data_IF_471370252021
#
_entry.id   IF_471370252021
#
_cell.length_a   1.000
_cell.length_b   1.000
_cell.length_c   1.000
_cell.angle_alpha   90.00
_cell.angle_beta   90.00
_cell.angle_gamma   90.00
#
_symmetry.space_group_name_H-M   'P 1'
#
loop_
_entity.id
_entity.type
_entity.pdbx_description
1 polymer ?
#
# COMPACT_ATOMS: atom_id res chain seq x y z
N UNK A 1 -47.78 -4.04 -102.18
CA UNK A 1 -46.70 -4.72 -101.46
C UNK A 1 -46.48 -2.98 -100.47
N UNK A 2 -46.80 -2.21 -100.51
CA UNK A 2 -46.96 -0.96 -99.04
C UNK A 2 -47.54 -0.97 -98.27
N UNK A 3 -48.35 -1.93 -97.77
CA UNK A 3 -49.06 -2.65 -96.54
C UNK A 3 -47.95 -3.06 -95.54
N UNK A 4 -47.60 -3.86 -96.71
CA UNK A 4 -46.44 -4.77 -95.25
C UNK A 4 -45.32 -4.20 -94.63
N UNK A 5 -44.39 -3.23 -95.50
CA UNK A 5 -43.89 -2.67 -95.23
C UNK A 5 -43.83 -1.80 -94.31
N UNK A 6 -45.08 -1.00 -94.07
CA UNK A 6 -45.75 -0.06 -93.36
C UNK A 6 -45.97 -1.13 -91.59
N UNK A 7 -46.27 -2.39 -91.99
CA UNK A 7 -46.89 -3.32 -90.80
C UNK A 7 -45.22 -3.48 -90.00
N UNK A 8 -44.19 -3.76 -91.02
CA UNK A 8 -42.66 -3.62 -90.66
C UNK A 8 -42.09 -2.85 -89.83
N UNK A 9 -42.48 -1.36 -90.23
CA UNK A 9 -41.65 -0.91 -89.45
C UNK A 9 -42.74 -0.11 -88.25
N UNK A 10 -43.51 -0.39 -88.18
CA UNK A 10 -44.41 -0.13 -86.90
C UNK A 10 -44.17 -1.48 -85.80
N UNK A 11 -43.72 -2.00 -86.48
CA UNK A 11 -43.28 -3.76 -85.80
C UNK A 11 -41.88 -3.19 -85.01
N UNK A 12 -41.65 -2.48 -85.46
CA UNK A 12 -39.85 -1.89 -85.01
C UNK A 12 -40.07 -1.56 -83.93
N UNK A 13 -40.66 -0.06 -84.46
CA UNK A 13 -41.38 0.88 -83.26
C UNK A 13 -41.22 0.29 -82.16
N UNK A 14 -42.58 -0.22 -81.92
CA UNK A 14 -43.26 -1.18 -81.13
C UNK A 14 -41.97 -1.81 -80.34
N UNK A 15 -41.40 -2.87 -81.30
CA UNK A 15 -40.14 -3.29 -79.99
C UNK A 15 -39.07 -2.50 -80.16
N UNK A 16 -38.85 -1.47 -80.52
CA UNK A 16 -37.87 -0.17 -80.03
C UNK A 16 -38.05 0.17 -78.54
N UNK A 17 -39.72 0.86 -78.94
CA UNK A 17 -40.21 1.40 -77.67
C UNK A 17 -40.65 0.32 -76.33
N UNK A 18 -40.85 -0.76 -76.80
CA UNK A 18 -40.65 -1.62 -76.01
C UNK A 18 -39.56 -2.09 -74.99
N UNK A 19 -38.27 -2.12 -75.81
CA UNK A 19 -36.76 -2.29 -75.17
C UNK A 19 -36.38 -1.26 -74.20
N UNK A 20 -36.71 0.68 -74.59
CA UNK A 20 -36.31 1.55 -74.50
C UNK A 20 -36.59 1.77 -73.13
N UNK A 21 -38.63 0.83 -72.76
CA UNK A 21 -39.11 1.36 -71.48
C UNK A 21 -38.64 0.49 -70.59
N UNK A 22 -37.97 -0.90 -71.41
CA UNK A 22 -37.34 -2.60 -70.30
C UNK A 22 -36.06 -1.74 -69.63
N UNK A 23 -35.34 -1.06 -70.74
CA UNK A 23 -34.23 -0.68 -70.65
C UNK A 23 -34.36 0.76 -69.12
N UNK A 24 -35.03 1.31 -69.18
CA UNK A 24 -34.94 2.13 -68.40
C UNK A 24 -35.76 2.20 -67.31
N UNK A 25 -36.48 1.20 -66.78
CA UNK A 25 -36.89 0.18 -66.24
C UNK A 25 -35.72 -0.41 -65.12
N UNK A 26 -35.04 -1.49 -65.79
CA UNK A 26 -33.93 -1.87 -65.23
C UNK A 26 -32.94 -0.56 -64.62
N UNK A 27 -32.54 0.33 -65.81
CA UNK A 27 -31.67 1.40 -64.89
C UNK A 27 -32.19 2.22 -63.08
N UNK A 28 -33.70 2.25 -63.32
CA UNK A 28 -34.43 2.67 -62.29
C UNK A 28 -34.23 1.56 -60.93
N UNK A 29 -34.53 0.18 -61.54
CA UNK A 29 -34.01 -0.35 -60.23
C UNK A 29 -32.85 -0.55 -59.83
N UNK A 30 -32.14 -0.57 -60.88
CA UNK A 30 -30.39 -0.95 -60.35
C UNK A 30 -29.74 0.84 -59.34
N UNK A 31 -30.43 1.58 -59.94
CA UNK A 31 -30.76 3.02 -59.01
C UNK A 31 -30.79 2.84 -57.67
N UNK A 32 -32.17 1.56 -57.67
CA UNK A 32 -32.59 1.78 -56.23
C UNK A 32 -31.77 0.92 -55.51
N UNK A 33 -31.56 -0.05 -56.08
CA UNK A 33 -30.67 -0.66 -55.39
C UNK A 33 -29.63 -0.76 -54.49
N UNK A 34 -28.49 0.36 -55.46
CA UNK A 34 -27.13 1.17 -55.42
C UNK A 34 -27.74 1.87 -54.11
N UNK A 35 -28.54 2.55 -54.27
CA UNK A 35 -29.02 3.33 -53.21
C UNK A 35 -29.50 2.97 -52.05
N UNK A 36 -29.94 1.94 -51.51
CA UNK A 36 -30.18 0.55 -50.61
C UNK A 36 -28.71 0.05 -50.62
N UNK A 37 -27.98 -0.40 -51.01
CA UNK A 37 -26.33 -1.27 -50.40
C UNK A 37 -25.75 -0.02 -50.20
N UNK A 38 -25.70 1.34 -50.85
CA UNK A 38 -24.87 2.52 -49.66
C UNK A 38 -25.78 2.85 -48.56
N UNK A 39 -26.78 2.88 -48.35
CA UNK A 39 -27.40 3.00 -47.21
C UNK A 39 -27.15 2.13 -45.90
N UNK A 40 -27.66 0.80 -46.38
CA UNK A 40 -26.91 -0.16 -45.43
C UNK A 40 -25.87 -0.18 -45.07
N UNK A 41 -24.48 0.03 -45.61
CA UNK A 41 -23.17 0.37 -45.65
C UNK A 41 -22.87 0.85 -45.12
N UNK A 42 -23.30 2.17 -45.32
CA UNK A 42 -23.48 3.79 -44.60
C UNK A 42 -23.88 3.19 -43.00
N UNK A 43 -24.73 2.41 -42.40
CA UNK A 43 -25.58 2.38 -41.18
C UNK A 43 -24.60 1.70 -40.78
N UNK A 44 -23.91 0.57 -41.79
CA UNK A 44 -23.16 -0.43 -40.58
C UNK A 44 -21.68 -0.01 -40.29
N UNK A 45 -21.16 0.83 -41.61
CA UNK A 45 -19.86 1.53 -40.84
C UNK A 45 -20.25 2.52 -39.82
N UNK A 46 -21.16 3.44 -39.66
CA UNK A 46 -21.35 4.01 -38.98
C UNK A 46 -21.17 2.82 -37.61
N UNK A 47 -22.23 2.00 -37.14
CA UNK A 47 -22.42 1.00 -36.13
C UNK A 47 -20.82 0.68 -35.70
N UNK A 48 -20.12 0.50 -36.83
CA UNK A 48 -18.45 -0.45 -36.21
C UNK A 48 -17.79 0.49 -35.78
N UNK A 49 -18.04 1.87 -36.38
CA UNK A 49 -17.26 2.82 -35.75
C UNK A 49 -17.59 3.36 -34.07
N UNK A 50 -19.22 3.80 -34.16
CA UNK A 50 -19.26 3.96 -33.06
C UNK A 50 -19.29 2.67 -31.74
N UNK A 51 -19.14 1.39 -31.91
CA UNK A 51 -18.55 0.19 -31.23
C UNK A 51 -17.20 0.53 -31.04
N UNK A 52 -16.00 0.20 -31.88
CA UNK A 52 -14.63 0.71 -31.52
C UNK A 52 -14.60 1.87 -30.71
N UNK A 53 -15.12 3.28 -31.00
CA UNK A 53 -14.71 4.49 -30.30
C UNK A 53 -14.92 4.31 -28.92
N UNK A 54 -16.45 3.81 -28.79
CA UNK A 54 -16.66 3.51 -27.42
C UNK A 54 -15.58 2.24 -26.29
N UNK A 55 -15.57 0.75 -27.37
CA UNK A 55 -14.29 0.45 -26.77
C UNK A 55 -13.03 1.10 -26.49
N UNK A 56 -12.35 1.75 -27.21
CA UNK A 56 -11.32 2.33 -27.16
C UNK A 56 -11.18 3.61 -25.69
N UNK A 57 -13.06 3.91 -25.55
CA UNK A 57 -13.11 5.01 -24.55
C UNK A 57 -12.79 4.13 -23.03
N UNK A 58 -13.63 3.18 -23.24
CA UNK A 58 -13.73 2.51 -22.06
C UNK A 58 -12.22 1.99 -21.58
N UNK A 59 -11.60 1.63 -22.87
CA UNK A 59 -9.97 1.05 -22.21
C UNK A 59 -9.45 2.36 -21.85
N UNK A 60 -9.12 3.66 -22.59
CA UNK A 60 -8.69 4.05 -21.65
C UNK A 60 -8.63 5.14 -20.33
N UNK A 61 -10.58 5.12 -20.39
CA UNK A 61 -10.67 5.29 -18.64
C UNK A 61 -10.26 3.88 -17.91
N UNK A 62 -10.16 2.64 -18.13
CA UNK A 62 -9.91 1.69 -17.91
C UNK A 62 -8.18 1.96 -17.68
N UNK A 63 -7.35 2.76 -18.57
CA UNK A 63 -5.75 2.54 -18.20
C UNK A 63 -5.52 3.86 -17.13
N UNK A 64 -6.46 4.81 -17.05
CA UNK A 64 -6.61 6.03 -16.40
C UNK A 64 -6.77 5.70 -14.96
N UNK A 65 -7.84 5.21 -15.00
CA UNK A 65 -7.97 4.63 -13.74
C UNK A 65 -7.08 4.03 -12.95
N UNK A 66 -6.10 2.86 -13.61
CA UNK A 66 -5.16 1.89 -13.52
C UNK A 66 -3.61 2.87 -12.93
N UNK A 67 -3.57 3.84 -13.78
CA UNK A 67 -2.47 4.85 -13.64
C UNK A 67 -2.42 5.45 -12.14
N UNK A 68 -3.93 5.86 -12.51
CA UNK A 68 -4.04 7.14 -10.83
C UNK A 68 -3.85 6.04 -9.46
N UNK A 69 -4.17 4.68 -9.79
CA UNK A 69 -3.98 4.03 -8.51
C UNK A 69 -2.41 3.42 -7.91
N UNK A 70 -1.96 3.28 -9.28
CA UNK A 70 -0.46 3.08 -9.19
C UNK A 70 0.36 4.01 -8.36
N UNK A 71 0.60 5.35 -9.29
CA UNK A 71 0.86 6.40 -8.92
C UNK A 71 0.47 6.86 -7.26
N UNK A 72 -0.95 6.58 -6.97
CA UNK A 72 -1.04 6.77 -5.40
C UNK A 72 -0.09 5.62 -4.45
N UNK A 73 -0.19 4.28 -4.88
CA UNK A 73 0.55 3.68 -4.05
C UNK A 73 2.08 4.33 -4.00
N UNK A 74 2.68 3.92 -5.01
CA UNK A 74 4.17 5.03 -4.91
C UNK A 74 3.67 5.79 -4.48
N UNK A 75 2.97 6.90 -4.38
CA UNK A 75 3.40 7.95 -3.28
C UNK A 75 2.63 7.90 -2.32
N UNK A 76 2.30 6.51 -1.74
CA UNK A 76 2.15 6.48 -0.25
C UNK A 76 3.44 5.81 0.43
N UNK A 77 3.86 4.52 -0.43
CA UNK A 77 4.78 4.16 -0.20
C UNK A 77 6.19 4.87 -0.35
N UNK A 78 6.23 6.06 -0.21
CA UNK A 78 7.12 6.88 -0.81
C UNK A 78 7.21 7.41 0.97
N UNK A 79 6.18 7.89 1.33
CA UNK A 79 5.66 8.59 2.38
C UNK A 79 5.93 7.98 3.72
N UNK A 80 5.39 6.54 3.83
CA UNK A 80 5.65 5.59 4.70
C UNK A 80 7.39 5.38 4.82
N UNK A 81 8.26 5.15 3.58
CA UNK A 81 9.55 5.26 3.85
C UNK A 81 10.51 6.17 4.48
N UNK A 82 9.52 7.65 3.97
CA UNK A 82 10.17 8.92 4.60
C UNK A 82 9.88 8.99 6.10
N UNK A 83 9.00 8.52 6.82
CA UNK A 83 8.35 8.46 8.06
C UNK A 83 8.87 7.34 8.69
N UNK A 84 9.35 6.07 8.44
CA UNK A 84 10.19 5.15 8.88
C UNK A 84 11.71 5.67 9.02
N UNK A 85 12.29 6.65 7.78
CA UNK A 85 13.42 6.87 8.60
C UNK A 85 13.96 8.07 8.96
N UNK A 86 12.24 9.16 9.23
CA UNK A 86 12.69 9.91 10.39
C UNK A 86 12.27 9.40 12.22
N UNK A 87 11.85 8.53 11.61
CA UNK A 87 11.47 7.62 13.11
C UNK A 87 12.42 7.16 13.53
N UNK A 88 13.20 6.24 12.79
CA UNK A 88 15.05 5.69 12.95
C UNK A 88 15.57 6.54 13.46
N UNK A 89 16.11 7.84 12.80
CA UNK A 89 16.22 8.67 12.98
C UNK A 89 16.45 9.30 14.20
N UNK A 90 14.74 9.83 15.12
CA UNK A 90 14.87 10.28 16.20
C UNK A 90 15.39 8.86 16.93
N UNK A 91 14.82 7.89 17.19
CA UNK A 91 15.02 6.85 18.24
C UNK A 91 16.20 6.64 18.27
N UNK A 92 17.52 6.55 16.95
CA UNK A 92 18.83 6.55 17.13
C UNK A 92 18.99 7.29 18.29
N UNK A 93 19.18 8.42 18.04
CA UNK A 93 19.61 10.20 18.62
C UNK A 93 19.07 9.50 20.15
N UNK A 94 17.75 9.31 20.48
CA UNK A 94 17.44 8.63 21.64
C UNK A 94 18.06 7.80 22.60
N UNK A 95 18.53 6.71 21.77
CA UNK A 95 19.56 5.92 22.17
C UNK A 95 20.59 6.01 22.68
N UNK A 96 21.47 6.96 21.30
CA UNK A 96 22.75 7.50 21.95
C UNK A 96 22.77 8.61 23.50
N UNK A 97 21.53 9.28 23.63
CA UNK A 97 21.33 10.10 24.52
C UNK A 97 21.32 9.40 25.93
N UNK A 98 20.41 7.98 25.51
CA UNK A 98 20.77 7.33 26.65
C UNK A 98 21.84 6.42 27.37
N UNK A 99 22.72 6.23 26.16
CA UNK A 99 23.97 5.71 26.53
C UNK A 99 24.63 6.81 27.12
N UNK A 100 24.33 8.11 26.38
CA UNK A 100 25.48 8.90 27.26
C UNK A 100 24.92 8.86 28.84
N UNK A 101 23.89 8.79 29.25
CA UNK A 101 23.12 8.71 30.09
C UNK A 101 23.75 7.68 31.62
N UNK A 102 24.00 6.60 30.89
CA UNK A 102 24.31 5.59 31.84
C UNK A 102 25.72 5.94 32.19
N UNK A 103 26.33 6.32 30.92
CA UNK A 103 27.84 7.12 31.41
C UNK A 103 27.93 8.30 32.99
N UNK A 104 26.62 8.64 32.88
CA UNK A 104 26.47 9.71 33.83
C UNK A 104 26.15 9.36 35.35
N UNK A 105 26.51 10.62 36.42
CA UNK A 105 26.62 9.94 37.62
C UNK A 105 24.72 10.03 38.36
N UNK A 106 23.98 10.16 37.63
CA UNK A 106 22.84 10.06 37.92
C UNK A 106 21.80 8.98 37.60
N UNK A 107 22.98 7.92 36.91
CA UNK A 107 22.48 6.50 36.89
C UNK A 107 22.48 6.09 37.71
N UNK A 108 23.33 5.79 38.54
CA UNK A 108 23.36 5.11 39.75
C UNK A 108 22.31 5.32 40.64
N UNK A 109 21.33 6.62 41.30
CA UNK A 109 20.46 6.74 41.63
C UNK A 109 18.97 6.33 40.67
N UNK A 110 19.37 6.15 39.54
CA UNK A 110 18.12 5.82 38.45
C UNK A 110 18.34 4.25 38.67
N UNK A 111 19.47 3.35 38.68
CA UNK A 111 19.01 2.26 39.09
C UNK A 111 19.00 1.87 40.59
N UNK A 112 19.36 2.32 41.57
CA UNK A 112 18.56 2.18 42.42
C UNK A 112 17.46 2.15 42.88
N UNK A 113 16.75 2.93 41.71
CA UNK A 113 15.01 3.96 42.05
C UNK A 113 14.43 2.51 41.32
N UNK A 114 15.01 1.79 40.31
CA UNK A 114 14.97 0.85 39.40
C UNK A 114 14.77 -0.47 40.24
N UNK A 115 15.50 -0.93 40.55
CA UNK A 115 15.73 -1.81 41.60
C UNK A 115 14.42 -2.07 42.93
N UNK A 116 14.53 -0.32 43.47
CA UNK A 116 13.45 -0.65 45.07
C UNK A 116 12.09 -0.82 43.99
N UNK A 117 11.78 -0.17 42.66
CA UNK A 117 10.59 -0.69 42.04
C UNK A 117 10.30 -1.98 41.50
N UNK A 118 11.72 -2.88 41.25
CA UNK A 118 11.29 -4.49 41.21
C UNK A 118 11.33 -4.91 42.60
N UNK A 119 11.63 -4.69 43.92
CA UNK A 119 11.38 -5.30 45.05
C UNK A 119 10.43 -5.29 45.46
N UNK A 120 9.63 -3.97 45.40
CA UNK A 120 8.14 -3.47 45.75
C UNK A 120 7.28 -4.03 45.21
N UNK A 121 7.34 -4.38 43.46
CA UNK A 121 6.61 -4.79 42.77
C UNK A 121 6.89 -6.58 43.15
N UNK A 122 7.67 -6.68 44.18
CA UNK A 122 7.72 -8.39 44.05
C UNK A 122 6.77 -8.80 45.63
N UNK A 123 6.74 -7.72 46.35
CA UNK A 123 6.01 -7.55 47.72
C UNK A 123 7.09 -8.32 48.54
N UNK A 124 8.50 -7.79 48.35
CA UNK A 124 9.73 -8.28 48.92
C UNK A 124 9.95 -9.45 49.01
N UNK A 125 8.89 -10.45 47.90
CA UNK A 125 10.09 -11.72 47.71
C UNK A 125 11.11 -11.57 47.29
N UNK A 126 11.44 -12.85 47.53
CA UNK A 126 12.88 -13.16 46.79
C UNK A 126 13.05 -12.93 45.30
N UNK A 127 14.58 -12.58 44.67
CA UNK A 127 14.16 -12.01 43.05
C UNK A 127 16.08 -12.17 42.87
N UNK A 128 16.23 -12.56 41.82
CA UNK A 128 16.98 -12.29 40.76
C UNK A 128 17.21 -11.06 40.06
N UNK A 129 18.28 -10.30 39.73
CA UNK A 129 18.31 -9.33 38.90
C UNK A 129 19.60 -9.48 37.94
N UNK A 130 18.94 -9.02 37.02
CA UNK A 130 20.09 -9.53 35.56
C UNK A 130 20.08 -7.78 35.18
N UNK A 131 21.55 -7.82 34.98
CA UNK A 131 22.00 -6.43 34.70
C UNK A 131 22.82 -6.54 33.44
N UNK A 132 23.05 -5.14 32.30
CA UNK A 132 24.31 -5.14 31.66
C UNK A 132 25.64 -5.67 32.19
N UNK A 133 26.56 -6.37 31.68
CA UNK A 133 28.12 -6.59 31.50
C UNK A 133 28.65 -5.06 32.51
N UNK A 134 28.41 -3.86 31.91
CA UNK A 134 28.66 -2.57 32.17
C UNK A 134 28.06 -2.06 33.65
N UNK A 135 26.79 -2.78 34.20
CA UNK A 135 26.48 -2.51 35.68
C UNK A 135 26.48 -3.59 36.70
N UNK A 136 27.06 -4.54 36.40
CA UNK A 136 27.37 -5.82 37.18
C UNK A 136 28.68 -5.01 38.65
N UNK A 137 29.17 -3.64 38.01
CA UNK A 137 29.70 -2.65 39.20
C UNK A 137 29.02 -2.52 40.21
N UNK A 138 27.56 -2.17 39.98
CA UNK A 138 26.90 -2.14 41.10
C UNK A 138 26.31 -3.57 41.56
N UNK A 139 26.57 -4.60 41.54
CA UNK A 139 25.68 -5.99 42.26
C UNK A 139 25.98 -5.90 43.72
N UNK A 140 27.43 -5.05 44.46
CA UNK A 140 27.70 -5.13 45.66
C UNK A 140 26.63 -4.08 46.62
N UNK A 141 26.14 -2.81 45.80
CA UNK A 141 25.40 -2.09 46.27
C UNK A 141 24.19 -2.31 46.20
N UNK A 142 23.22 -2.92 45.52
CA UNK A 142 22.21 -3.57 44.89
C UNK A 142 21.80 -4.86 45.94
N UNK A 143 22.59 -5.66 46.07
CA UNK A 143 22.93 -6.32 47.32
C UNK A 143 22.62 -5.71 48.76
N UNK A 144 23.32 -5.15 48.87
CA UNK A 144 23.21 -4.28 50.23
C UNK A 144 22.36 -3.48 50.43
N UNK A 145 21.91 -3.24 49.85
CA UNK A 145 20.65 -1.89 50.07
C UNK A 145 19.41 -2.92 50.32
N UNK A 146 19.49 -4.35 49.55
CA UNK A 146 18.19 -4.59 49.44
C UNK A 146 18.51 -6.33 49.78
N UNK A 147 18.06 -6.50 50.66
CA UNK A 147 18.12 -8.52 51.27
C UNK A 147 17.71 -8.79 50.62
N UNK A 148 16.19 -8.79 49.89
CA UNK A 148 15.29 -9.66 48.83
C UNK A 148 16.04 -9.72 47.63
N UNK A 149 17.27 -9.71 47.18
CA UNK A 149 18.15 -9.74 45.90
C UNK A 149 19.11 -10.32 46.38
N UNK A 150 18.66 -12.02 45.81
CA UNK A 150 19.42 -13.42 46.20
C UNK A 150 20.96 -12.91 45.58
N UNK A 151 20.95 -12.53 44.39
CA UNK A 151 21.81 -12.55 43.32
C UNK A 151 21.89 -11.67 42.26
N UNK A 152 23.04 -10.97 41.64
CA UNK A 152 22.84 -10.26 40.70
C UNK A 152 23.70 -10.72 39.71
N UNK A 153 23.30 -10.88 38.37
CA UNK A 153 23.95 -11.54 37.36
C UNK A 153 24.04 -11.03 35.78
N UNK A 154 25.09 -11.38 35.20
CA UNK A 154 24.82 -10.47 33.83
C UNK A 154 24.12 -10.95 32.87
N UNK A 155 22.76 -10.54 32.02
CA UNK A 155 22.34 -10.88 30.58
C UNK A 155 23.18 -9.89 29.91
N UNK A 156 23.53 -10.36 28.90
CA UNK A 156 23.64 -9.87 27.31
C UNK A 156 22.69 -9.39 26.54
N UNK A 157 21.66 -9.54 26.99
CA UNK A 157 20.57 -8.93 25.92
C UNK A 157 20.60 -7.74 26.03
N UNK A 158 20.64 -7.23 27.79
CA UNK A 158 20.12 -5.46 28.40
C UNK A 158 21.83 -4.82 27.42
N UNK A 159 21.57 -3.88 26.13
CA UNK A 159 22.50 -3.65 25.24
C UNK A 159 22.48 -2.11 26.14
N UNK A 160 21.61 -1.16 26.32
CA UNK A 160 21.89 0.48 27.14
C UNK A 160 22.29 -0.35 28.00
N UNK A 161 21.38 -0.53 29.07
CA UNK A 161 21.36 -0.01 30.53
C UNK A 161 19.61 -0.54 31.32
N UNK A 162 19.95 -0.61 32.95
CA UNK A 162 19.07 -0.78 33.41
C UNK A 162 18.73 -2.49 33.74
N UNK A 163 17.85 -3.00 34.19
CA UNK A 163 18.16 -4.17 35.15
C UNK A 163 16.12 -4.93 34.79
N UNK A 164 16.55 -6.21 34.95
CA UNK A 164 15.59 -7.09 34.94
C UNK A 164 15.48 -8.02 36.26
N UNK A 165 14.41 -8.38 36.84
CA UNK A 165 13.76 -8.86 38.18
C UNK A 165 13.03 -10.03 37.79
N UNK A 166 13.32 -10.88 38.13
CA UNK A 166 12.64 -12.75 38.11
C UNK A 166 12.67 -13.29 39.91
N UNK A 167 11.47 -13.48 39.74
CA UNK A 167 11.18 -13.76 41.33
C UNK A 167 11.31 -15.52 41.15
N UNK A 168 11.96 -16.02 42.11
CA UNK A 168 12.37 -16.88 42.56
C UNK A 168 11.23 -18.39 42.85
N UNK A 169 10.47 -17.71 43.35
CA UNK A 169 9.26 -18.39 43.53
C UNK A 169 8.36 -18.79 42.89
N UNK A 170 7.62 -17.64 41.52
CA UNK A 170 6.46 -17.12 40.64
C UNK A 170 7.31 -17.66 39.32
N UNK A 171 8.68 -17.22 39.10
CA UNK A 171 9.67 -16.75 37.92
C UNK A 171 8.60 -15.75 36.90
N UNK A 172 7.90 -14.91 37.63
CA UNK A 172 7.50 -13.93 37.18
C UNK A 172 8.99 -12.44 37.00
N UNK A 173 8.72 -12.37 35.41
CA UNK A 173 9.68 -11.45 35.42
C UNK A 173 9.30 -9.80 34.78
N UNK A 174 9.78 -9.11 35.47
CA UNK A 174 9.54 -7.54 35.76
C UNK A 174 10.71 -7.13 34.95
N UNK A 175 10.96 -6.15 33.49
CA UNK A 175 11.90 -5.60 33.21
C UNK A 175 11.89 -4.22 32.93
N UNK A 176 12.96 -3.78 33.79
CA UNK A 176 12.83 -2.37 33.97
C UNK A 176 13.99 -1.18 33.32
N UNK A 177 14.33 -2.05 32.04
CA UNK A 177 15.70 -1.75 31.58
C UNK A 177 15.11 -0.32 30.14
N UNK A 178 16.24 0.26 29.63
CA UNK A 178 16.42 1.41 28.99
C UNK A 178 15.86 0.53 27.43
N UNK A 179 15.86 -0.32 27.18
CA UNK A 179 16.05 -1.13 26.20
C UNK A 179 14.50 -1.47 25.95
N UNK A 180 13.96 -1.89 26.95
CA UNK A 180 12.25 -2.15 27.03
C UNK A 180 11.64 -0.89 26.51
N UNK A 181 11.92 0.11 27.64
CA UNK A 181 11.81 1.48 27.49
C UNK A 181 11.40 2.04 26.38
N UNK A 182 12.78 2.14 25.60
CA UNK A 182 13.07 2.59 24.12
C UNK A 182 11.99 1.88 23.51
N UNK A 183 11.88 0.74 23.43
CA UNK A 183 11.29 -0.12 22.55
C UNK A 183 9.45 0.12 22.51
N UNK A 184 8.82 0.31 23.60
CA UNK A 184 8.19 0.72 23.76
C UNK A 184 7.28 1.46 23.71
N UNK A 185 8.40 2.64 23.72
CA UNK A 185 8.32 4.21 23.50
C UNK A 185 8.12 4.62 21.90
N UNK A 186 8.78 3.51 21.09
CA UNK A 186 8.63 3.14 19.62
C UNK A 186 7.60 2.88 19.29
N UNK A 187 7.04 1.81 19.91
CA UNK A 187 5.38 1.36 19.32
C UNK A 187 4.42 2.43 19.57
N UNK A 188 4.62 3.14 20.72
CA UNK A 188 3.53 4.21 21.29
C UNK A 188 3.48 5.27 20.38
N UNK A 189 4.79 6.35 20.29
CA UNK A 189 5.22 7.30 18.99
C UNK A 189 4.58 6.67 17.49
N UNK A 190 4.74 5.58 17.28
CA UNK A 190 4.30 5.42 15.79
C UNK A 190 2.98 5.67 15.91
N UNK A 191 2.23 4.98 16.91
CA UNK A 191 0.56 5.62 17.21
C UNK A 191 0.02 6.31 17.27
N UNK A 192 1.00 7.52 17.97
CA UNK A 192 0.39 8.65 18.57
C UNK A 192 0.84 9.75 18.17
N UNK A 193 2.03 9.65 17.29
CA UNK A 193 2.90 10.67 16.78
C UNK A 193 2.36 11.61 15.56
N UNK A 194 0.62 11.67 15.24
CA UNK A 194 0.26 12.12 14.33
C UNK A 194 1.06 11.71 13.17
N UNK A 195 1.99 11.14 12.49
CA UNK A 195 2.87 10.76 11.67
C UNK A 195 1.91 9.99 10.77
N UNK A 196 0.75 9.36 10.97
CA UNK A 196 -0.21 8.44 9.99
C UNK A 196 -0.42 9.19 8.83
N UNK A 197 -0.17 7.85 7.77
CA UNK A 197 -0.14 8.20 6.54
C UNK A 197 -1.60 7.81 6.18
N UNK A 198 -2.48 8.66 5.75
CA UNK A 198 -3.93 8.07 4.92
C UNK A 198 -4.14 7.82 3.74
#
# INVERSE_FOLDING_TARGET
MQNIEQVILYMKDEIEREAQLEEKAILEEVKALEKEAYESMRIEAKKDADLRLKQELEEMESNAAIEISESHIERTKKLIEKRDEYVSTIFKSAKDKLIDFTNSKDYQDFMMKKAKKIVDMFDMAECIVYVSSKDIAFKDQLMKLYSNILDVKEDKNIIIGGLIGENVKSLLTIDETLDFALKNQKEWFTKNSGLTIK
#
